data_IF_949356097191
#
_entry.id   IF_949356097191
#
_cell.length_a   1.000
_cell.length_b   1.000
_cell.length_c   1.000
_cell.angle_alpha   90.00
_cell.angle_beta   90.00
_cell.angle_gamma   90.00
#
_symmetry.space_group_name_H-M   'P 1'
#
loop_
_entity.id
_entity.type
_entity.pdbx_description
1 polymer ?
#
# COMPACT_ATOMS: atom_id res chain seq x y z
N UNK A 1 25.56 3.56 4.39
CA UNK A 1 23.75 3.60 3.13
C UNK A 1 23.36 2.52 2.92
N UNK A 2 21.54 3.47 3.50
CA UNK A 2 20.44 2.22 3.71
C UNK A 2 20.02 2.11 2.52
N UNK A 3 20.01 0.52 1.81
CA UNK A 3 19.43 0.18 0.86
C UNK A 3 17.98 0.64 0.36
N UNK A 4 17.35 1.88 0.89
CA UNK A 4 15.90 2.21 0.80
C UNK A 4 16.33 3.17 -0.13
N UNK A 5 16.86 3.43 -1.49
CA UNK A 5 17.20 4.61 -1.98
C UNK A 5 17.30 3.75 -3.55
N UNK A 6 17.28 2.24 -3.66
CA UNK A 6 17.17 1.79 -5.06
C UNK A 6 15.86 1.49 -5.37
N UNK A 7 15.42 1.03 -6.56
CA UNK A 7 14.22 0.54 -6.78
C UNK A 7 14.02 -0.74 -7.06
N UNK A 8 12.93 -0.99 -6.22
CA UNK A 8 12.49 -2.43 -5.76
C UNK A 8 11.17 -3.34 -6.74
N UNK A 9 11.93 -4.33 -6.99
CA UNK A 9 10.52 -5.08 -8.34
C UNK A 9 9.20 -5.57 -6.97
N UNK A 10 8.17 -4.45 -7.61
CA UNK A 10 7.10 -5.30 -6.77
C UNK A 10 6.23 -6.10 -7.36
N UNK A 11 6.39 -6.55 -8.55
CA UNK A 11 5.74 -7.79 -9.12
C UNK A 11 5.20 -7.03 -10.96
N UNK A 12 4.30 -8.28 -11.56
CA UNK A 12 3.52 -7.43 -12.93
C UNK A 12 2.62 -6.70 -12.65
N UNK A 13 2.55 -5.71 -13.20
CA UNK A 13 1.67 -4.89 -13.43
C UNK A 13 -0.31 -5.58 -13.27
N UNK A 14 -0.23 -7.00 -14.02
CA UNK A 14 -1.49 -7.60 -14.07
C UNK A 14 -1.56 -8.21 -12.53
N UNK A 15 -1.19 -8.64 -11.82
CA UNK A 15 -0.89 -8.84 -10.30
C UNK A 15 -1.81 -7.76 -9.67
N UNK A 16 -1.74 -7.13 -9.92
CA UNK A 16 -2.54 -5.79 -9.52
C UNK A 16 -3.98 -5.49 -9.64
N UNK A 17 -5.20 -6.00 -9.18
CA UNK A 17 -6.33 -6.32 -9.74
C UNK A 17 -6.52 -4.68 -9.04
N UNK A 18 -7.88 -4.14 -10.39
CA UNK A 18 -7.95 -2.88 -9.75
C UNK A 18 -9.42 -2.48 -8.36
N UNK A 19 -9.20 -1.99 -7.88
CA UNK A 19 -9.59 -1.68 -6.37
C UNK A 19 -11.03 -0.62 -6.77
N UNK A 20 -12.08 -0.84 -7.35
CA UNK A 20 -12.96 0.14 -7.92
C UNK A 20 -14.05 0.50 -6.13
N UNK A 21 -14.45 2.00 -6.24
CA UNK A 21 -14.68 2.77 -4.97
C UNK A 21 -16.29 1.67 -5.03
N UNK A 22 -16.59 0.92 -3.71
CA UNK A 22 -18.18 0.67 -3.60
C UNK A 22 -19.12 1.84 -3.11
N UNK A 23 -20.19 1.54 -2.93
CA UNK A 23 -21.49 2.88 -2.82
C UNK A 23 -21.27 2.91 -1.01
N UNK A 24 -20.64 2.25 -0.51
CA UNK A 24 -20.20 3.04 0.71
C UNK A 24 -18.94 3.52 0.56
N UNK A 25 -19.09 5.17 0.69
CA UNK A 25 -18.00 5.65 0.66
C UNK A 25 -16.52 5.30 0.80
N UNK A 26 -16.62 4.32 1.50
CA UNK A 26 -14.97 3.44 1.96
C UNK A 26 -14.84 2.13 1.54
N UNK A 27 -14.03 1.31 0.70
CA UNK A 27 -13.60 0.49 0.61
C UNK A 27 -13.03 -0.50 0.83
N UNK A 28 -13.10 -1.87 1.14
CA UNK A 28 -11.79 -2.55 2.58
C UNK A 28 -10.70 -2.91 1.48
N UNK A 29 -9.52 -2.96 1.28
CA UNK A 29 -8.42 -3.43 0.78
C UNK A 29 -8.79 -4.57 0.75
N UNK A 30 -8.67 -5.82 2.35
CA UNK A 30 -9.14 -7.09 2.59
C UNK A 30 -10.32 -7.33 2.69
N UNK A 31 -11.42 -7.72 2.17
CA UNK A 31 -12.45 -8.25 2.22
C UNK A 31 -12.53 -8.97 3.71
N UNK A 32 -12.36 -9.74 3.85
CA UNK A 32 -12.44 -10.67 4.90
C UNK A 32 -10.98 -11.58 5.51
N UNK A 33 -10.84 -12.12 6.03
CA UNK A 33 -9.12 -13.20 6.29
C UNK A 33 -10.20 -14.27 6.49
N UNK A 34 -11.33 -14.82 5.64
CA UNK A 34 -12.06 -16.02 5.23
C UNK A 34 -11.31 -16.13 3.80
N UNK A 35 -10.69 -17.56 3.71
CA UNK A 35 -9.69 -17.78 2.50
C UNK A 35 -10.85 -18.08 1.49
N UNK A 36 -12.24 -17.86 1.16
CA UNK A 36 -12.86 -18.14 0.61
C UNK A 36 -12.93 -17.16 -0.80
N UNK A 37 -12.67 -15.74 0.24
CA UNK A 37 -12.55 -14.45 -0.54
C UNK A 37 -11.35 -14.27 -1.38
N UNK A 38 -11.06 -15.11 -1.67
CA UNK A 38 -9.87 -15.34 -2.63
C UNK A 38 -8.88 -14.33 -2.18
N UNK A 39 -7.66 -14.25 -2.80
CA UNK A 39 -6.23 -13.37 -2.24
C UNK A 39 -6.76 -11.72 -2.29
N UNK A 40 -5.71 -11.38 -1.09
CA UNK A 40 -6.24 -9.72 -1.33
C UNK A 40 -6.32 -9.40 -2.62
N UNK A 41 -6.48 -8.25 -3.38
CA UNK A 41 -5.98 -7.49 -4.05
C UNK A 41 -4.86 -6.63 -3.86
N UNK A 42 -4.02 -6.63 -3.17
CA UNK A 42 -2.86 -6.36 -2.54
C UNK A 42 -1.61 -7.02 -3.14
N UNK A 43 -0.15 -6.89 -2.52
CA UNK A 43 0.88 -7.23 -2.19
C UNK A 43 1.26 -6.42 -0.98
N UNK A 44 1.85 -7.13 0.18
CA UNK A 44 2.53 -6.57 0.94
C UNK A 44 4.10 -7.44 0.89
N UNK A 45 5.07 -5.95 0.91
CA UNK A 45 6.50 -6.74 0.68
C UNK A 45 7.59 -6.24 1.99
N UNK A 46 8.01 -7.41 1.68
CA UNK A 46 8.98 -7.06 3.38
C UNK A 46 10.15 -6.60 2.46
N UNK A 47 10.93 -5.60 2.59
CA UNK A 47 12.02 -5.21 2.26
C UNK A 47 13.31 -5.16 3.26
N UNK A 48 14.50 -6.17 2.68
CA UNK A 48 15.69 -6.36 3.93
C UNK A 48 16.72 -5.46 3.21
N UNK A 49 17.40 -4.91 4.49
CA UNK A 49 18.60 -4.37 3.63
C UNK A 49 19.95 -5.26 3.81
N UNK A 50 19.54 -6.97 4.07
CA UNK A 50 20.65 -7.96 3.61
C UNK A 50 20.17 -8.83 2.11
N UNK A 51 19.00 -8.27 1.49
CA UNK A 51 18.31 -9.28 0.42
C UNK A 51 18.15 -7.80 -0.68
N UNK A 52 18.58 -7.97 -1.72
CA UNK A 52 17.96 -6.88 -2.93
C UNK A 52 17.10 -6.97 -3.64
N UNK A 53 16.07 -7.91 -3.27
CA UNK A 53 14.44 -8.88 -3.96
C UNK A 53 13.78 -8.50 -2.42
N UNK A 54 12.51 -8.17 -2.64
CA UNK A 54 11.03 -8.14 -1.95
C UNK A 54 11.13 -9.50 -1.65
N UNK A 55 10.69 -9.73 -0.52
CA UNK A 55 10.07 -11.08 -0.14
C UNK A 55 8.43 -10.39 0.02
N UNK A 56 7.60 -11.07 -1.10
CA UNK A 56 6.26 -11.05 -0.90
C UNK A 56 5.98 -11.92 0.76
N UNK A 57 4.84 -11.46 1.23
CA UNK A 57 4.38 -12.08 2.37
C UNK A 57 2.96 -12.25 2.41
N UNK A 58 2.20 -12.97 3.04
CA UNK A 58 0.69 -13.31 3.27
C UNK A 58 0.53 -12.18 4.40
N UNK A 59 -0.56 -12.25 4.52
CA UNK A 59 -1.31 -11.33 5.76
C UNK A 59 -1.34 -11.46 7.04
N UNK A 60 -1.13 -12.97 7.14
CA UNK A 60 -0.64 -13.42 8.39
C UNK A 60 1.00 -13.19 8.52
N UNK A 61 2.39 -13.44 7.44
CA UNK A 61 3.29 -13.35 8.35
C UNK A 61 3.62 -11.87 8.04
N UNK A 62 3.16 -11.09 7.68
CA UNK A 62 3.02 -9.86 7.78
C UNK A 62 2.37 -9.09 8.84
N UNK A 63 1.31 -9.79 8.98
CA UNK A 63 0.54 -9.35 10.80
C UNK A 63 1.98 -9.42 11.85
N UNK A 64 2.42 -10.89 11.54
CA UNK A 64 3.83 -11.27 12.81
C UNK A 64 4.94 -10.39 12.64
N UNK A 65 5.24 -9.82 11.37
CA UNK A 65 6.70 -8.82 11.53
C UNK A 65 6.24 -7.63 11.13
N UNK A 66 4.96 -6.87 11.41
CA UNK A 66 4.75 -5.45 11.27
C UNK A 66 4.96 -4.82 12.56
N UNK A 67 6.31 -3.59 11.50
CA UNK A 67 7.28 -2.64 12.62
C UNK A 67 8.55 -3.18 13.26
N UNK A 68 8.67 -4.42 13.27
CA UNK A 68 10.14 -4.61 13.33
C UNK A 68 10.94 -4.72 12.02
N UNK A 69 10.21 -5.11 10.92
CA UNK A 69 10.87 -5.27 9.53
C UNK A 69 9.79 -4.45 8.41
N UNK A 70 10.60 -3.05 7.62
CA UNK A 70 10.11 -2.49 7.24
C UNK A 70 9.26 -3.11 5.89
N UNK A 71 7.78 -3.04 5.92
CA UNK A 71 6.80 -3.88 4.88
C UNK A 71 6.20 -2.51 4.14
N UNK A 72 6.30 -2.71 2.84
CA UNK A 72 5.23 -1.81 1.45
C UNK A 72 4.01 -2.57 1.46
N UNK A 73 2.81 -1.75 1.49
CA UNK A 73 1.81 -2.31 1.18
C UNK A 73 1.78 -2.05 -0.30
N UNK A 74 1.37 -2.89 -1.49
CA UNK A 74 1.37 -2.57 -2.82
C UNK A 74 -0.24 -2.39 -3.33
N UNK A 75 -0.49 -1.60 -3.66
CA UNK A 75 -2.08 -2.00 -4.55
C UNK A 75 -2.83 -0.82 -5.53
N UNK A 76 -3.75 -1.51 -6.29
CA UNK A 76 -4.21 -0.58 -7.42
C UNK A 76 -5.59 0.20 -7.00
N UNK A 77 -5.60 1.33 -7.08
CA UNK A 77 -7.03 2.01 -6.60
C UNK A 77 -7.41 2.94 -7.80
N UNK A 78 -8.87 2.82 -8.68
CA UNK A 78 -9.16 3.71 -9.92
C UNK A 78 -8.08 3.41 -10.75
N UNK A 79 -8.20 2.61 -10.65
CA UNK A 79 -6.39 2.20 -12.33
C UNK A 79 -4.92 2.80 -11.77
N UNK A 80 -4.91 3.76 -10.95
CA UNK A 80 -3.51 3.59 -10.15
C UNK A 80 -3.30 2.90 -9.24
N UNK A 81 -2.06 2.91 -9.78
CA UNK A 81 -0.66 2.00 -8.39
C UNK A 81 -0.20 3.06 -7.62
N UNK A 82 -0.52 2.52 -6.30
CA UNK A 82 0.34 3.25 -5.10
C UNK A 82 1.05 1.86 -4.14
N UNK A 83 1.90 2.66 -3.74
CA UNK A 83 2.74 2.21 -2.87
C UNK A 83 3.25 2.95 -1.29
N UNK A 84 3.09 2.18 0.30
CA UNK A 84 2.95 2.99 0.80
C UNK A 84 3.59 1.89 2.15
N UNK A 85 4.00 2.36 3.28
CA UNK A 85 4.51 2.01 4.33
C UNK A 85 3.15 0.93 5.21
N UNK A 86 3.43 -0.73 5.24
CA UNK A 86 1.95 -1.06 5.29
C UNK A 86 1.84 -1.08 7.44
N UNK A 87 2.89 -0.48 8.04
CA UNK A 87 2.63 -0.19 8.91
C UNK A 87 2.09 1.19 8.95
N UNK A 88 1.10 1.30 9.98
CA UNK A 88 0.50 2.54 9.99
C UNK A 88 1.48 3.60 11.37
N UNK A 89 1.58 5.12 11.15
CA UNK A 89 2.64 5.66 12.24
C UNK A 89 2.35 5.83 13.27
N UNK A 90 0.76 5.97 13.21
CA UNK A 90 0.32 5.79 14.62
C UNK A 90 0.72 4.83 16.01
N UNK A 91 0.16 3.77 15.71
CA UNK A 91 0.73 2.20 16.54
C UNK A 91 0.71 0.84 15.57
N UNK A 92 1.31 1.16 14.97
CA UNK A 92 1.85 -0.19 13.78
C UNK A 92 0.28 -1.21 13.26
N UNK A 93 -0.56 -0.55 13.38
CA UNK A 93 -1.80 -1.76 12.44
C UNK A 93 -1.59 -1.86 11.05
N UNK A 94 -1.77 -2.78 10.70
CA UNK A 94 -1.75 -3.02 9.23
C UNK A 94 -2.78 -2.57 8.40
N UNK A 95 -2.03 -1.80 7.49
CA UNK A 95 -2.34 -0.98 6.31
C UNK A 95 -3.46 -1.75 5.32
N UNK A 96 -2.96 -3.13 5.16
CA UNK A 96 -3.81 -3.74 4.45
C UNK A 96 -5.19 -4.18 4.55
N UNK A 97 -5.39 -3.93 6.07
CA UNK A 97 -7.14 -4.27 6.50
C UNK A 97 -7.57 -3.01 6.83
N UNK A 98 -7.08 -1.81 5.79
CA UNK A 98 -7.58 -0.64 5.81
C UNK A 98 -8.96 -0.57 5.25
N UNK A 99 -9.25 0.69 5.08
CA UNK A 99 -10.38 1.12 3.92
C UNK A 99 -9.89 2.23 3.18
N UNK A 100 -9.88 2.27 1.59
CA UNK A 100 -9.40 3.38 0.78
C UNK A 100 -10.85 3.78 0.17
N UNK A 101 -10.56 5.43 0.37
CA UNK A 101 -11.74 6.40 -0.31
C UNK A 101 -11.27 7.58 -1.54
N UNK A 102 -12.23 7.63 -1.91
CA UNK A 102 -11.72 8.93 -2.70
C UNK A 102 -11.82 10.34 -1.62
N UNK A 103 -10.41 11.03 -1.96
CA UNK A 103 -10.50 12.74 -1.27
C UNK A 103 -11.13 13.59 -2.47
N UNK A 104 -12.07 13.67 -2.39
CA UNK A 104 -12.82 14.64 -3.44
C UNK A 104 -13.51 15.90 -2.74
N UNK A 105 -13.63 16.59 -3.72
CA UNK A 105 -14.75 18.05 -3.36
C UNK A 105 -15.65 18.45 -4.41
N UNK A 106 -16.43 18.83 -4.38
CA UNK A 106 -18.04 18.84 -5.51
C UNK A 106 -17.64 17.81 -6.73
N UNK A 107 -17.39 16.45 -6.21
CA UNK A 107 -17.97 15.82 -7.23
C UNK A 107 -16.62 15.67 -8.19
N UNK A 108 -14.93 16.47 -8.00
CA UNK A 108 -13.72 16.15 -8.34
C UNK A 108 -12.92 15.60 -7.27
N UNK A 109 -12.29 14.26 -7.44
CA UNK A 109 -11.54 13.55 -7.48
C UNK A 109 -10.03 13.88 -7.57
N UNK A 110 -9.05 14.74 -6.35
CA UNK A 110 -7.93 14.90 -6.18
C UNK A 110 -7.30 14.28 -5.60
N UNK A 111 -7.30 13.00 -4.83
CA UNK A 111 -6.69 12.06 -4.39
C UNK A 111 -7.64 10.77 -3.60
N UNK A 112 -6.49 9.95 -3.10
CA UNK A 112 -7.30 8.68 -2.29
C UNK A 112 -6.48 9.16 -1.08
N UNK A 113 -7.49 8.57 -0.40
CA UNK A 113 -7.02 8.08 1.30
C UNK A 113 -7.19 6.56 1.60
N UNK A 114 -6.90 6.32 2.86
CA UNK A 114 -6.58 5.12 3.48
C UNK A 114 -6.71 5.50 4.84
N UNK A 115 -7.83 4.85 5.42
CA UNK A 115 -8.65 5.01 6.85
C UNK A 115 -7.79 3.75 7.27
N UNK A 116 -6.78 3.69 8.60
CA UNK A 116 -6.14 2.50 9.65
C UNK A 116 -7.34 1.84 10.21
N UNK A 117 -7.38 1.19 10.41
CA UNK A 117 -8.51 -0.14 10.76
C UNK A 117 -8.69 -0.03 12.41
N UNK A 118 -6.91 0.36 12.43
CA UNK A 118 -6.85 0.10 14.36
C UNK A 118 -7.91 1.07 15.23
N UNK A 119 -7.49 2.85 14.71
CA UNK A 119 -8.03 4.15 15.82
C UNK A 119 -8.57 5.35 14.29
N UNK A 120 -8.52 4.49 13.72
CA UNK A 120 -9.55 5.27 12.44
C UNK A 120 -8.72 6.31 11.50
N UNK A 121 -7.23 6.74 12.24
CA UNK A 121 -6.34 7.53 11.19
C UNK A 121 -6.08 7.58 9.89
N UNK A 122 -6.44 8.84 8.89
CA UNK A 122 -6.70 8.81 7.64
C UNK A 122 -5.24 9.08 6.79
N UNK A 123 -4.60 8.72 6.30
CA UNK A 123 -4.23 9.38 5.36
C UNK A 123 -3.80 9.24 3.79
N UNK A 124 -3.59 10.47 3.02
CA UNK A 124 -3.63 10.09 1.54
C UNK A 124 -2.66 9.64 1.31
N UNK A 125 -2.75 8.57 0.40
CA UNK A 125 -1.73 7.59 -0.16
C UNK A 125 -0.51 8.06 -1.20
N UNK A 126 -1.04 9.37 -2.05
CA UNK A 126 -0.14 9.91 -2.72
C UNK A 126 0.87 11.30 -2.19
N UNK A 127 0.73 11.64 -0.83
CA UNK A 127 1.36 12.29 -0.46
C UNK A 127 1.64 12.08 0.89
N UNK A 128 1.29 11.29 1.97
CA UNK A 128 1.47 10.61 3.12
C UNK A 128 0.75 11.98 4.41
N UNK A 129 0.43 12.90 3.63
CA UNK A 129 -0.66 13.57 4.58
C UNK A 129 -1.57 12.88 5.47
N UNK A 130 -1.51 13.43 6.56
CA UNK A 130 -2.43 12.59 7.66
C UNK A 130 -3.69 13.46 7.57
N UNK A 131 -5.01 13.41 8.26
CA UNK A 131 -6.54 14.07 8.03
C UNK A 131 -6.45 14.80 9.33
N UNK A 132 -5.36 14.45 10.02
CA UNK A 132 -5.13 15.19 11.96
C UNK A 132 -3.66 14.80 12.30
N UNK A 133 -3.23 15.45 13.26
CA UNK A 133 -1.52 15.11 13.82
C UNK A 133 -0.92 15.95 13.10
N UNK A 134 0.25 15.22 13.23
CA UNK A 134 1.79 15.47 12.63
C UNK A 134 1.65 14.03 12.24
N UNK A 135 1.61 12.79 12.41
CA UNK A 135 1.99 11.99 11.72
C UNK A 135 2.22 11.91 10.25
N UNK A 136 3.18 11.59 9.19
CA UNK A 136 3.42 11.20 8.13
C UNK A 136 3.16 9.86 7.93
N UNK A 137 3.00 8.76 6.82
CA UNK A 137 2.10 7.97 5.95
C UNK A 137 3.63 7.71 5.44
N UNK A 138 4.91 7.17 5.28
CA UNK A 138 5.80 7.21 4.11
C UNK A 138 5.10 6.56 2.84
N UNK A 139 4.90 7.10 1.65
CA UNK A 139 5.22 7.09 0.42
C UNK A 139 5.33 6.49 -0.57
N UNK A 140 5.81 5.87 -1.38
CA UNK A 140 6.53 5.34 -2.32
C UNK A 140 6.19 5.75 -3.85
N UNK A 141 7.77 5.63 -4.51
CA UNK A 141 7.07 6.07 -5.87
C UNK A 141 6.88 4.68 -6.31
N UNK A 142 6.36 4.78 -7.36
CA UNK A 142 5.99 3.86 -8.24
C UNK A 142 5.93 4.08 -9.85
N UNK A 143 7.14 3.02 -10.57
CA UNK A 143 7.28 3.27 -11.84
C UNK A 143 6.39 1.93 -12.80
N UNK A 144 5.93 2.06 -13.82
CA UNK A 144 5.96 1.34 -14.81
C UNK A 144 6.86 1.05 -15.45
N UNK A 145 7.49 -0.26 -16.00
CA UNK A 145 8.64 -0.51 -17.07
C UNK A 145 7.96 -1.89 -17.53
N UNK A 146 8.48 -1.38 -18.64
CA UNK A 146 8.08 -3.10 -19.74
C UNK A 146 9.45 -3.92 -19.42
N UNK A 147 8.94 -4.92 -19.10
CA UNK A 147 10.15 -6.21 -18.96
C UNK A 147 9.41 -7.49 -20.22
N UNK A 148 9.99 -8.50 -19.76
CA UNK A 148 10.42 -10.00 -20.70
C UNK A 148 8.99 -10.23 -20.53
N UNK A 149 8.35 -10.32 -19.16
CA UNK A 149 6.93 -10.90 -18.94
C UNK A 149 5.82 -9.89 -18.49
N UNK A 150 5.80 -8.78 -19.87
CA UNK A 150 4.89 -7.70 -19.50
C UNK A 150 5.36 -6.39 -18.60
N UNK A 151 4.56 -5.42 -18.36
CA UNK A 151 4.46 -4.78 -17.61
C UNK A 151 5.03 -4.74 -16.19
N UNK A 152 6.04 -4.27 -15.59
CA UNK A 152 6.43 -4.03 -14.39
C UNK A 152 6.00 -3.05 -13.48
N UNK A 153 6.01 -3.79 -12.26
CA UNK A 153 5.81 -2.30 -11.40
C UNK A 153 6.92 -2.46 -10.46
N UNK A 154 7.55 -1.05 -10.21
CA UNK A 154 9.21 -1.38 -9.56
C UNK A 154 8.54 -0.05 -8.19
N UNK A 155 9.21 -0.01 -6.98
CA UNK A 155 8.75 0.92 -6.10
C UNK A 155 10.05 1.68 -5.61
N UNK A 156 9.91 2.38 -5.48
CA UNK A 156 11.41 3.26 -4.78
C UNK A 156 10.89 3.97 -3.10
N UNK A 157 11.41 4.44 -2.30
CA UNK A 157 11.32 5.18 -1.45
C UNK A 157 11.13 6.13 -1.51
N UNK A 158 10.32 7.22 -1.29
CA UNK A 158 10.22 8.82 -1.52
C UNK A 158 10.99 8.94 -0.10
N UNK A 159 11.57 10.63 -0.18
CA UNK A 159 12.58 11.14 0.34
C UNK A 159 11.53 11.94 1.01
N UNK A 160 11.38 12.36 2.80
CA UNK A 160 10.34 13.18 3.38
C UNK A 160 10.54 13.97 3.46
#
# INVERSE_FOLDING_TARGET
MSPVDTWTFAGLAASFPNIEPEDSRKTKIAKSANPADGPPPCKILQLSDSQPDARELTPSEAQESIGFEPQVLVFRYRDKLHAINHSCPHRTHPLSRGSLYDIEDFGIIFSAGITCPGHGWAFDVNTGLCDRGSYKLQVYQVEIREGDNGEEVWIKKKEA
#
